data_IF_224226506660
#
_entry.id   IF_224226506660
#
_cell.length_a   1.000
_cell.length_b   1.000
_cell.length_c   1.000
_cell.angle_alpha   90.00
_cell.angle_beta   90.00
_cell.angle_gamma   90.00
#
_symmetry.space_group_name_H-M   'P 1'
#
loop_
_entity.id
_entity.type
_entity.pdbx_description
1 polymer ?
#
# COMPACT_ATOMS: atom_id res chain seq x y z
N UNK A 1 5.96 -13.78 33.88
CA UNK A 1 7.33 -13.91 33.43
C UNK A 1 6.65 -13.77 31.38
N UNK A 2 6.28 -12.73 31.52
CA UNK A 2 6.18 -12.40 29.96
C UNK A 2 7.05 -12.31 28.78
N UNK A 3 6.83 -13.71 28.43
CA UNK A 3 7.89 -14.22 26.92
C UNK A 3 6.68 -13.68 25.42
N UNK A 4 6.16 -12.71 25.83
CA UNK A 4 5.77 -12.09 24.43
C UNK A 4 6.86 -11.80 23.15
N UNK A 5 6.92 -13.10 22.48
CA UNK A 5 7.91 -13.45 21.49
C UNK A 5 7.63 -12.10 20.66
N UNK A 6 8.89 -11.66 20.71
CA UNK A 6 9.03 -10.47 19.50
C UNK A 6 8.80 -11.13 17.65
N UNK A 7 8.47 -12.06 18.17
CA UNK A 7 7.60 -13.01 16.49
C UNK A 7 6.94 -12.19 16.19
N UNK A 8 5.71 -11.91 16.53
CA UNK A 8 4.34 -11.27 16.52
C UNK A 8 4.79 -10.40 15.53
N UNK A 9 5.67 -8.69 16.38
CA UNK A 9 6.06 -7.96 16.00
C UNK A 9 6.81 -7.91 14.27
N UNK A 10 6.60 -8.56 13.77
CA UNK A 10 6.93 -8.74 12.22
C UNK A 10 5.64 -8.20 11.56
N UNK A 11 5.90 -6.84 11.03
CA UNK A 11 4.77 -6.20 10.12
C UNK A 11 4.34 -6.95 9.35
N UNK A 12 3.36 -7.59 8.46
CA UNK A 12 3.04 -8.21 7.42
C UNK A 12 3.78 -7.24 6.42
N UNK A 13 3.98 -6.45 6.26
CA UNK A 13 4.47 -5.45 5.08
C UNK A 13 6.20 -5.31 5.63
N UNK A 14 6.85 -5.57 6.17
CA UNK A 14 8.14 -6.61 6.19
C UNK A 14 7.91 -7.70 5.47
N UNK A 15 6.91 -8.01 5.26
CA UNK A 15 6.81 -9.18 3.74
C UNK A 15 7.51 -8.46 2.88
N UNK A 16 8.74 -9.17 2.49
CA UNK A 16 9.30 -8.82 1.23
C UNK A 16 8.58 -8.31 -0.11
N UNK A 17 8.98 -7.43 -0.61
CA UNK A 17 8.49 -7.13 -1.68
C UNK A 17 8.38 -8.40 -2.68
N UNK A 18 9.16 -9.42 -2.14
CA UNK A 18 9.16 -10.91 -3.10
C UNK A 18 7.36 -11.36 -3.52
N UNK A 19 6.57 -10.87 -1.79
CA UNK A 19 5.71 -11.64 -2.18
C UNK A 19 4.50 -10.88 -3.21
N UNK A 20 4.48 -9.44 -3.54
CA UNK A 20 3.64 -9.01 -4.37
C UNK A 20 4.86 -9.50 -5.93
N UNK A 21 5.85 -9.58 -6.08
CA UNK A 21 6.41 -9.71 -7.18
C UNK A 21 6.34 -11.56 -7.15
N UNK A 22 6.20 -12.39 -6.34
CA UNK A 22 5.65 -13.70 -6.65
C UNK A 22 4.61 -14.02 -7.23
N UNK A 23 3.68 -13.16 -7.07
CA UNK A 23 2.47 -13.10 -7.70
C UNK A 23 2.55 -12.39 -8.81
N UNK A 24 3.21 -12.08 -9.56
CA UNK A 24 3.43 -11.50 -10.95
C UNK A 24 2.62 -9.90 -10.70
N UNK A 25 2.59 -9.21 -9.79
CA UNK A 25 2.12 -7.84 -9.72
C UNK A 25 3.16 -7.13 -9.90
N UNK A 26 3.51 -6.34 -11.16
CA UNK A 26 3.85 -5.51 -11.94
C UNK A 26 3.33 -4.56 -13.23
N UNK A 27 3.82 -3.26 -13.36
CA UNK A 27 3.08 -2.48 -14.42
C UNK A 27 3.53 -3.35 -15.99
N UNK A 28 2.53 -3.34 -16.77
CA UNK A 28 2.46 -3.20 -18.42
C UNK A 28 2.47 -2.38 -19.16
N UNK A 29 3.47 -2.08 -20.03
CA UNK A 29 3.18 -0.73 -21.14
C UNK A 29 2.22 -0.82 -21.85
N UNK A 30 1.26 0.39 -21.49
CA UNK A 30 -0.32 0.65 -21.94
C UNK A 30 -0.32 2.17 -22.80
N UNK A 31 -0.97 1.80 -23.58
CA UNK A 31 -1.14 3.03 -24.68
C UNK A 31 -2.59 3.95 -23.88
N UNK A 32 -3.38 3.24 -23.11
CA UNK A 32 -4.51 3.96 -22.33
C UNK A 32 -4.50 4.59 -21.00
N UNK A 33 -4.12 5.56 -21.41
CA UNK A 33 -4.43 6.28 -20.34
C UNK A 33 -5.64 6.93 -19.21
N UNK A 34 -5.82 6.65 -18.20
CA UNK A 34 -6.71 6.73 -16.96
C UNK A 34 -6.81 7.10 -15.80
N UNK A 35 -7.19 7.24 -15.03
CA UNK A 35 -7.60 7.67 -13.27
C UNK A 35 -7.95 7.13 -12.29
N UNK A 36 -7.47 6.65 -11.38
CA UNK A 36 -7.88 6.16 -10.30
C UNK A 36 -8.00 7.51 -9.26
N UNK A 37 -8.74 7.22 -8.52
CA UNK A 37 -9.55 7.47 -7.03
C UNK A 37 -9.14 7.15 -5.86
N UNK A 38 -7.74 7.34 -5.05
CA UNK A 38 -7.90 6.82 -4.04
C UNK A 38 -8.32 7.95 -3.03
N UNK A 39 -9.14 6.64 -1.89
CA UNK A 39 -10.03 7.57 -0.56
C UNK A 39 -9.00 6.57 0.50
N UNK A 40 -8.63 8.07 1.56
CA UNK A 40 -8.47 6.63 2.32
C UNK A 40 -9.96 7.16 3.57
N UNK A 41 -10.39 5.50 4.03
CA UNK A 41 -11.75 5.51 4.87
C UNK A 41 -11.48 5.07 6.30
N UNK A 42 -10.04 4.78 6.46
CA UNK A 42 -9.66 4.50 7.97
C UNK A 42 -10.07 5.39 8.65
N UNK A 43 -10.90 5.04 9.71
CA UNK A 43 -11.52 6.08 10.88
C UNK A 43 -11.45 6.01 11.95
N UNK A 44 -10.81 4.68 12.42
CA UNK A 44 -11.61 4.12 13.73
C UNK A 44 -10.90 2.35 13.89
N UNK A 45 -9.39 2.95 14.73
CA UNK A 45 -8.69 4.60 14.73
C UNK A 45 -8.31 5.07 13.50
N UNK A 46 -8.29 6.29 13.44
CA UNK A 46 -7.68 6.67 12.29
C UNK A 46 -6.50 6.68 11.86
N UNK A 47 -6.54 5.96 10.46
CA UNK A 47 -5.07 6.35 10.54
C UNK A 47 -4.17 6.68 8.75
N UNK A 48 -3.18 7.06 8.60
CA UNK A 48 -2.64 7.75 7.62
C UNK A 48 -2.24 6.64 6.39
N UNK A 49 -2.41 6.59 5.18
CA UNK A 49 -2.56 5.26 4.39
C UNK A 49 -1.08 6.08 2.93
N UNK A 50 -0.15 5.48 3.16
CA UNK A 50 0.88 5.41 2.21
C UNK A 50 0.78 4.50 0.53
N UNK A 51 0.41 5.33 -0.27
CA UNK A 51 -0.19 4.89 -1.36
C UNK A 51 1.45 4.77 -2.83
N UNK A 52 1.31 3.33 -2.84
CA UNK A 52 2.39 2.57 -4.32
C UNK A 52 1.87 2.35 -5.30
N UNK A 53 2.67 2.81 -6.18
CA UNK A 53 2.99 1.90 -8.23
C UNK A 53 3.61 0.89 -7.66
N UNK A 54 3.17 -0.25 -8.25
CA UNK A 54 4.43 -1.00 -8.39
C UNK A 54 5.01 -0.75 -9.77
N UNK A 55 6.08 -0.34 -10.17
CA UNK A 55 6.77 -0.35 -11.47
C UNK A 55 6.83 -1.15 -12.27
N UNK A 56 7.18 -1.65 -13.78
CA UNK A 56 7.42 -2.54 -14.96
C UNK A 56 8.48 -3.46 -14.35
N UNK A 57 9.61 -3.34 -12.80
CA UNK A 57 9.88 -4.45 -12.09
C UNK A 57 9.28 -4.98 -11.44
N UNK A 58 8.21 -4.35 -10.90
CA UNK A 58 7.33 -4.53 -10.13
C UNK A 58 7.85 -4.07 -8.36
N UNK A 59 8.54 -3.01 -8.79
CA UNK A 59 9.07 -2.37 -7.21
C UNK A 59 8.11 -1.53 -6.78
N UNK A 60 7.88 -1.31 -5.65
CA UNK A 60 7.18 0.01 -5.32
C UNK A 60 8.07 1.54 -5.19
N UNK A 61 6.80 1.97 -6.15
CA UNK A 61 7.84 3.10 -6.15
C UNK A 61 6.46 3.88 -5.42
N UNK A 62 6.88 4.81 -4.22
CA UNK A 62 5.99 5.61 -3.52
C UNK A 62 5.61 6.66 -4.00
N UNK A 63 3.93 7.09 -3.97
CA UNK A 63 3.74 7.89 -4.48
C UNK A 63 3.41 9.00 -3.28
N UNK A 64 2.22 8.50 -2.19
CA UNK A 64 1.36 9.68 -1.77
C UNK A 64 1.31 9.18 -0.51
N UNK A 65 1.02 10.03 0.96
CA UNK A 65 0.24 9.50 1.80
C UNK A 65 -0.67 10.50 2.13
N UNK A 66 -1.98 9.71 2.48
CA UNK A 66 -3.01 10.18 2.73
C UNK A 66 -3.67 10.43 4.36
N UNK A 67 -3.99 10.99 4.67
CA UNK A 67 -4.44 11.76 5.91
C UNK A 67 -6.04 10.92 5.97
N UNK A 68 -6.32 10.33 7.38
CA UNK A 68 -7.82 10.08 7.43
C UNK A 68 -8.87 10.84 6.94
N UNK A 69 -9.42 9.95 5.88
CA UNK A 69 -10.59 11.00 5.06
C UNK A 69 -10.30 11.70 3.72
N UNK A 70 -8.80 11.76 3.63
CA UNK A 70 -8.13 11.91 2.27
C UNK A 70 -8.65 11.85 1.03
N UNK A 71 -8.43 11.58 -0.04
CA UNK A 71 -9.41 11.91 -1.63
C UNK A 71 -8.28 12.38 -2.33
N UNK A 72 -7.46 11.49 -3.22
CA UNK A 72 -6.42 11.93 -4.16
C UNK A 72 -6.47 11.10 -5.28
N UNK A 73 -6.57 11.98 -6.15
CA UNK A 73 -7.42 11.71 -7.91
C UNK A 73 -5.88 11.22 -8.64
N UNK A 74 -5.48 10.21 -8.95
CA UNK A 74 -4.09 9.78 -9.89
C UNK A 74 -4.53 9.40 -11.00
N UNK A 75 -3.58 10.15 -11.82
CA UNK A 75 -3.25 9.75 -13.60
C UNK A 75 -2.73 8.26 -13.50
N UNK A 76 -2.76 7.42 -14.06
CA UNK A 76 -2.04 6.23 -14.90
C UNK A 76 -2.90 5.86 -15.95
N UNK A 77 -1.79 4.71 -16.11
CA UNK A 77 -2.68 3.53 -16.98
C UNK A 77 -2.99 2.02 -16.32
N UNK A 78 -3.85 2.00 -17.50
CA UNK A 78 -4.90 0.59 -17.25
C UNK A 78 -4.27 -0.80 -16.35
N UNK A 79 -3.34 -0.98 -17.24
CA UNK A 79 -2.23 -1.82 -16.39
C UNK A 79 -1.39 -1.92 -15.29
N UNK A 80 -1.22 -0.69 -14.57
CA UNK A 80 -0.65 -0.09 -13.59
C UNK A 80 -1.40 -0.95 -12.59
N UNK A 81 -0.44 -1.46 -11.44
CA UNK A 81 -1.02 -2.02 -10.42
C UNK A 81 -1.05 -1.49 -9.15
N UNK A 82 -1.72 -0.93 -8.29
CA UNK A 82 -1.92 0.01 -7.25
C UNK A 82 -1.76 -0.62 -5.93
N UNK A 83 -1.34 -0.64 -4.73
CA UNK A 83 -0.96 -0.92 -3.22
C UNK A 83 -1.37 0.28 -2.17
N UNK A 84 -1.86 -0.08 -1.24
CA UNK A 84 -1.69 0.89 -0.27
C UNK A 84 -1.34 0.39 1.28
N UNK A 85 -0.72 1.17 2.48
CA UNK A 85 -0.26 0.77 3.68
C UNK A 85 -0.98 1.81 4.31
N UNK A 86 -1.65 1.06 5.82
CA UNK A 86 -1.64 1.86 6.66
C UNK A 86 0.25 2.55 7.70
N UNK A 87 0.35 3.74 7.79
CA UNK A 87 1.31 3.96 8.49
C UNK A 87 0.79 4.35 9.59
N UNK A 88 1.90 3.97 10.55
CA UNK A 88 1.95 4.41 12.09
C UNK A 88 2.02 6.37 12.29
N UNK A 89 1.26 6.99 13.01
CA UNK A 89 1.65 8.19 13.37
C UNK A 89 2.59 8.14 14.42
N UNK A 90 3.82 9.13 14.25
CA UNK A 90 4.59 9.30 14.67
C UNK A 90 4.21 9.39 16.41
N UNK A 91 4.99 8.28 17.00
CA UNK A 91 4.76 7.89 18.14
C UNK A 91 3.76 6.90 18.59
N UNK A 92 2.98 6.15 17.96
CA UNK A 92 2.25 5.47 17.83
C UNK A 92 2.81 4.40 17.77
N UNK A 93 3.47 3.32 18.18
CA UNK A 93 4.15 1.91 18.36
C UNK A 93 3.00 0.90 18.37
N UNK A 94 2.72 -0.14 17.72
CA UNK A 94 1.69 -1.03 17.88
C UNK A 94 0.53 -0.79 16.76
N UNK A 95 0.05 0.17 16.05
CA UNK A 95 -1.17 -0.09 15.07
C UNK A 95 -0.89 -1.31 14.14
N UNK A 96 -1.58 -2.24 13.90
CA UNK A 96 -2.23 -3.58 13.14
C UNK A 96 -1.93 -2.60 11.75
N UNK A 97 -0.84 -2.86 10.86
CA UNK A 97 -1.25 -2.55 9.26
C UNK A 97 -1.84 -3.24 8.43
N UNK A 98 -3.25 -2.22 7.55
CA UNK A 98 -3.78 -3.09 6.58
C UNK A 98 -3.47 -2.78 4.98
N UNK A 99 -3.21 -4.03 4.40
CA UNK A 99 -3.00 -3.46 3.05
C UNK A 99 -3.69 -4.15 1.76
N UNK A 100 -4.42 -3.57 0.37
CA UNK A 100 -5.15 -4.00 0.05
C UNK A 100 -4.13 -3.61 -1.40
N UNK A 101 -3.97 -4.89 -2.42
CA UNK A 101 -3.84 -4.86 -3.46
C UNK A 101 -5.22 -4.37 -4.74
N UNK A 102 -4.66 -3.94 -5.95
CA UNK A 102 -5.20 -3.18 -6.63
C UNK A 102 -5.04 -3.73 -7.97
N UNK A 103 -5.57 -4.92 -9.09
CA UNK A 103 -5.04 -4.55 -10.20
C UNK A 103 -5.88 -4.29 -11.03
N UNK A 104 -5.71 -3.74 -12.31
CA UNK A 104 -6.87 -4.21 -13.30
C UNK A 104 -6.50 -5.34 -14.33
N UNK A 105 -7.24 -6.90 -13.86
CA UNK A 105 -7.28 -7.60 -15.04
C UNK A 105 -7.73 -7.46 -16.03
#
# INVERSE_FOLDING_TARGET
>A
LERWDKEFYRDPLDAPQARLVALGACSQESRHSTSVVFRNAVADPPARCRVFWLDYQGKLVRYKTLDPGETHRQQTFETHPWTFTTVPTRGSLGEPKQRLVVDGS
#
